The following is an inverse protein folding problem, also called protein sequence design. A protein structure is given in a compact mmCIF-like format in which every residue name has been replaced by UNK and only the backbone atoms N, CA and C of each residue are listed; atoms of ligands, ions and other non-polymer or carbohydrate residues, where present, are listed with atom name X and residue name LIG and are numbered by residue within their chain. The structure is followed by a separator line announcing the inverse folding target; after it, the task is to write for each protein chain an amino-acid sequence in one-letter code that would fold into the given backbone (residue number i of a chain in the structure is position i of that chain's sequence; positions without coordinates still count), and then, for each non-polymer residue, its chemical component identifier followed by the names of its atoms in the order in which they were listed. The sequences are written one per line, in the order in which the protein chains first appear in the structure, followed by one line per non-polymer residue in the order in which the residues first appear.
data_IF_203445093760
#
_entry.id   IF_203445093760
#
_cell.length_a   1.000
_cell.length_b   1.000
_cell.length_c   1.000
_cell.angle_alpha   90.00
_cell.angle_beta   90.00
_cell.angle_gamma   90.00
#
_symmetry.space_group_name_H-M   'P 1'
#
loop_
_entity.id
_entity.type
_entity.pdbx_description
1 polymer ?
#
# COMPACT_ATOMS: atom_id res chain seq x y z
N UNK A 1 -11.85 -20.01 -18.59
CA UNK A 1 -11.78 -20.37 -16.88
C UNK A 1 -10.94 -19.69 -16.64
N UNK A 2 -10.29 -18.26 -15.80
CA UNK A 2 -9.11 -17.84 -15.38
C UNK A 2 -8.75 -18.93 -14.01
N UNK A 3 -7.47 -19.64 -14.21
CA UNK A 3 -7.04 -20.12 -13.40
C UNK A 3 -6.80 -20.39 -11.94
N UNK A 4 -7.44 -20.69 -10.66
CA UNK A 4 -7.78 -19.82 -9.32
C UNK A 4 -6.49 -20.00 -9.21
N UNK A 5 -5.92 -19.33 -8.42
CA UNK A 5 -4.67 -18.75 -7.73
C UNK A 5 -4.97 -18.81 -6.32
N UNK A 6 -4.47 -19.76 -5.78
CA UNK A 6 -4.29 -20.43 -4.62
C UNK A 6 -3.15 -19.29 -3.85
N UNK A 7 -3.38 -18.77 -2.89
CA UNK A 7 -2.05 -17.87 -2.21
C UNK A 7 -2.78 -17.74 -0.38
N UNK A 8 -2.10 -17.50 0.56
CA UNK A 8 -2.09 -17.07 1.46
C UNK A 8 -1.95 -15.65 1.67
N UNK A 9 -2.93 -14.89 2.70
CA UNK A 9 -2.03 -13.90 3.85
C UNK A 9 -1.66 -13.81 4.89
N UNK A 10 -0.48 -13.37 4.70
CA UNK A 10 0.45 -13.28 6.07
C UNK A 10 0.33 -11.49 6.61
N UNK A 11 0.15 -11.50 8.33
CA UNK A 11 0.95 -10.24 8.44
C UNK A 11 2.25 -10.44 8.98
N UNK A 12 2.97 -8.88 8.92
CA UNK A 12 4.40 -8.92 8.74
C UNK A 12 4.78 -8.18 10.17
N UNK A 13 6.13 -8.21 10.27
CA UNK A 13 6.80 -6.50 11.47
C UNK A 13 8.00 -6.71 10.94
N UNK A 14 8.98 -6.33 11.47
CA UNK A 14 10.66 -6.12 11.09
C UNK A 14 11.18 -7.19 11.57
N UNK A 15 10.50 -8.55 12.28
CA UNK A 15 11.07 -9.53 12.74
C UNK A 15 11.04 -10.39 11.73
N UNK A 16 10.23 -10.10 10.21
CA UNK A 16 10.22 -11.09 9.00
C UNK A 16 11.17 -11.48 8.67
N UNK A 17 11.25 -12.28 7.87
CA UNK A 17 12.92 -13.66 7.34
C UNK A 17 13.14 -12.66 6.30
N UNK A 18 14.73 -12.42 6.64
CA UNK A 18 15.59 -11.94 5.48
C UNK A 18 15.04 -12.23 3.61
N UNK A 19 14.77 -13.68 3.54
CA UNK A 19 13.83 -13.80 1.84
C UNK A 19 12.99 -13.21 2.31
N UNK A 20 11.87 -13.21 2.61
CA UNK A 20 10.80 -12.79 2.77
C UNK A 20 10.85 -11.02 2.28
N UNK A 21 11.59 -10.23 3.27
CA UNK A 21 12.27 -8.97 3.00
C UNK A 21 12.26 -8.81 1.73
N UNK A 22 13.71 -9.29 1.07
CA UNK A 22 14.52 -9.37 -0.36
C UNK A 22 13.38 -9.54 -1.21
N UNK A 23 12.34 -10.41 -1.38
CA UNK A 23 11.15 -10.85 -2.19
C UNK A 23 10.56 -9.78 -2.08
N UNK A 24 9.71 -8.83 -1.14
CA UNK A 24 9.02 -7.52 -1.02
C UNK A 24 9.72 -6.53 -1.45
N UNK A 25 11.10 -6.36 -0.88
CA UNK A 25 12.19 -5.26 -1.91
C UNK A 25 12.08 -4.97 -3.27
N UNK A 26 11.99 -6.64 -4.12
CA UNK A 26 12.05 -6.93 -5.70
C UNK A 26 10.56 -6.10 -6.38
N UNK A 27 9.71 -6.75 -5.56
CA UNK A 27 8.54 -6.88 -5.75
C UNK A 27 8.00 -5.32 -5.91
N UNK A 28 8.21 -4.07 -4.94
CA UNK A 28 8.36 -2.89 -4.95
C UNK A 28 9.01 -2.16 -5.85
N UNK A 29 10.28 -2.94 -6.32
CA UNK A 29 11.15 -1.93 -7.34
C UNK A 29 10.34 -2.04 -8.31
N UNK A 30 9.42 -3.46 -8.85
CA UNK A 30 9.42 -4.04 -10.00
C UNK A 30 7.89 -2.83 -10.18
N UNK A 31 7.44 -2.32 -9.21
CA UNK A 31 5.92 -1.62 -9.00
C UNK A 31 6.25 -0.18 -9.02
N UNK A 32 7.53 0.22 -9.73
CA UNK A 32 7.89 2.05 -9.68
C UNK A 32 7.34 1.92 -10.95
N UNK A 33 7.03 3.16 -11.16
CA UNK A 33 6.55 4.76 -10.19
C UNK A 33 5.62 4.41 -9.35
N UNK A 34 4.74 3.44 -9.63
CA UNK A 34 2.95 3.72 -9.08
C UNK A 34 3.47 3.43 -7.16
N UNK A 35 4.44 2.94 -7.30
CA UNK A 35 4.71 2.92 -5.14
C UNK A 35 5.94 3.76 -5.76
N UNK A 36 6.95 4.08 -4.41
CA UNK A 36 7.66 4.81 -4.17
C UNK A 36 9.35 4.03 -4.58
N UNK A 37 9.99 4.27 -5.43
CA UNK A 37 11.39 3.64 -5.25
C UNK A 37 12.07 3.47 -3.79
N UNK A 38 12.43 2.60 -3.32
CA UNK A 38 13.30 2.40 -2.19
C UNK A 38 14.99 2.24 -2.91
N UNK A 39 15.55 2.91 -2.38
CA UNK A 39 16.91 2.83 -2.40
C UNK A 39 18.18 1.67 -1.89
N UNK A 40 17.28 1.20 -1.20
CA UNK A 40 18.17 -0.14 -0.52
C UNK A 40 17.20 -0.91 0.26
N UNK A 41 17.32 -2.34 0.90
CA UNK A 41 16.41 -3.19 1.31
C UNK A 41 16.70 -2.04 2.88
N UNK A 42 17.52 -1.84 3.27
CA UNK A 42 17.13 -1.32 4.32
C UNK A 42 16.69 0.35 5.02
N UNK A 43 16.19 0.52 3.69
CA UNK A 43 15.12 1.52 3.46
C UNK A 43 13.74 0.93 3.91
N UNK A 44 13.82 -0.57 3.23
CA UNK A 44 12.84 -0.91 3.48
C UNK A 44 12.27 -1.23 4.87
N UNK A 45 13.18 -2.43 5.30
CA UNK A 45 13.70 -2.06 7.01
C UNK A 45 13.05 -0.75 7.78
N UNK A 46 13.59 0.30 7.35
CA UNK A 46 13.22 1.80 8.14
C UNK A 46 12.01 1.84 7.94
N UNK A 47 11.39 1.83 6.71
CA UNK A 47 9.68 2.24 6.31
C UNK A 47 8.77 0.99 7.33
N UNK A 48 9.37 -0.16 7.26
CA UNK A 48 8.41 -1.30 7.94
C UNK A 48 8.37 -1.11 9.78
N UNK A 49 9.85 -0.37 10.22
CA UNK A 49 9.77 -0.12 11.21
C UNK A 49 8.93 0.70 12.05
N UNK A 50 8.57 1.85 10.95
CA UNK A 50 7.64 3.26 11.09
C UNK A 50 6.36 2.89 11.06
N UNK A 51 5.95 1.72 9.82
CA UNK A 51 4.62 1.34 9.95
C UNK A 51 3.95 0.75 11.13
N UNK A 52 2.76 0.50 11.01
CA UNK A 52 1.36 -0.30 11.63
C UNK A 52 1.30 -1.20 11.49
N UNK A 53 0.59 -1.35 10.49
CA UNK A 53 -0.06 -2.57 9.77
C UNK A 53 0.79 -3.10 8.37
N UNK A 54 1.08 -4.36 8.34
CA UNK A 54 1.66 -4.77 7.10
C UNK A 54 0.87 -6.40 6.49
N UNK A 55 0.86 -6.64 5.28
CA UNK A 55 0.50 -8.06 5.24
C UNK A 55 1.53 -8.52 3.45
N UNK A 56 1.58 -9.40 3.57
CA UNK A 56 2.95 -9.80 2.30
C UNK A 56 1.63 -10.80 1.92
N UNK A 57 1.35 -11.37 0.46
CA UNK A 57 0.50 -12.51 0.19
C UNK A 57 1.36 -13.78 -0.78
N UNK A 58 1.63 -14.69 -0.32
CA UNK A 58 2.06 -15.65 -0.75
C UNK A 58 1.65 -16.58 -1.19
N UNK A 59 2.25 -16.88 -2.68
CA UNK A 59 1.99 -18.26 -3.62
C UNK A 59 3.03 -19.26 -4.08
N UNK A 60 2.97 -20.79 -3.77
CA UNK A 60 4.06 -21.67 -3.77
C UNK A 60 5.05 -20.80 -3.99
N UNK A 61 5.62 -20.76 -2.77
CA UNK A 61 6.53 -20.15 -2.02
C UNK A 61 7.53 -18.62 -3.01
N UNK A 62 6.29 -17.78 -3.41
CA UNK A 62 6.62 -16.33 -4.17
C UNK A 62 5.83 -15.04 -3.29
N UNK A 63 6.56 -14.51 -3.42
CA UNK A 63 5.29 -12.82 -2.37
C UNK A 63 5.35 -12.49 -4.14
N UNK A 64 3.70 -12.62 -3.95
CA UNK A 64 3.11 -12.29 -5.21
C UNK A 64 2.21 -10.48 -4.59
N UNK A 65 2.27 -10.32 -3.73
CA UNK A 65 1.41 -9.03 -2.88
C UNK A 65 2.02 -8.54 -1.77
N UNK A 66 1.95 -7.61 -1.65
CA UNK A 66 2.23 -6.85 -0.26
C UNK A 66 1.21 -5.40 0.20
N UNK A 67 1.50 -5.30 1.20
CA UNK A 67 0.55 -3.88 1.47
C UNK A 67 1.15 -3.42 3.13
N UNK A 68 1.78 -1.74 2.88
CA UNK A 68 2.53 -1.16 3.74
C UNK A 68 1.44 0.01 4.49
N UNK A 69 1.13 0.03 5.66
CA UNK A 69 -0.21 0.84 6.20
C UNK A 69 0.85 1.61 7.49
N UNK A 70 0.20 2.82 7.81
CA UNK A 70 0.78 3.79 8.70
C UNK A 70 -0.31 4.02 9.57
N UNK A 71 -0.19 4.14 11.13
CA UNK A 71 -0.91 4.94 11.75
C UNK A 71 -0.71 6.53 11.96
N UNK A 72 -1.45 7.10 12.62
CA UNK A 72 -1.38 8.43 12.93
C UNK A 72 -0.04 8.63 14.08
N UNK A 73 0.53 9.76 14.44
CA UNK A 73 1.53 9.80 15.44
C UNK A 73 3.27 9.29 14.97
N UNK A 74 2.89 8.70 13.49
CA UNK A 74 4.63 8.19 13.09
C UNK A 74 5.20 8.83 12.31
N UNK A 75 6.54 8.78 13.19
CA UNK A 75 7.70 9.73 12.56
C UNK A 75 8.29 9.79 10.63
N UNK A 76 7.35 9.00 10.37
CA UNK A 76 7.46 8.49 8.69
C UNK A 76 7.39 10.04 8.05
N UNK A 77 8.47 10.24 7.35
CA UNK A 77 9.06 11.83 6.83
C UNK A 77 8.65 11.44 5.25
N UNK A 78 6.63 11.46 4.85
CA UNK A 78 6.23 11.87 3.78
C UNK A 78 5.01 13.11 3.85
N UNK A 79 5.58 13.36 2.69
CA UNK A 79 4.27 14.77 2.10
C UNK A 79 2.92 14.10 2.12
N UNK A 80 2.80 13.04 1.56
CA UNK A 80 1.39 12.53 1.37
C UNK A 80 0.99 12.28 2.74
N UNK A 81 1.74 11.31 3.52
CA UNK A 81 1.37 10.77 5.25
C UNK A 81 1.03 12.41 5.67
N UNK A 82 2.06 13.45 6.23
CA UNK A 82 1.59 14.21 6.10
C UNK A 82 0.20 15.08 6.06
N UNK A 83 -0.16 15.43 4.83
CA UNK A 83 -1.67 15.78 4.38
C UNK A 83 -2.41 15.03 5.40
N UNK A 84 -2.27 13.54 5.52
CA UNK A 84 -3.57 12.89 6.28
C UNK A 84 -3.25 13.22 7.79
N UNK A 85 -2.19 13.78 8.35
CA UNK A 85 -1.63 13.96 9.96
C UNK A 85 -2.49 15.22 10.04
N UNK A 86 -2.97 16.07 8.63
CA UNK A 86 -3.60 17.45 9.52
C UNK A 86 -4.88 17.60 9.35
N UNK A 87 -5.05 16.35 8.50
CA UNK A 87 -6.65 16.54 7.96
C UNK A 87 -7.20 15.73 9.17
N UNK A 88 -6.87 14.65 9.49
CA UNK A 88 -7.11 13.46 10.46
C UNK A 88 -6.74 13.41 11.71
N UNK A 89 -7.44 13.39 12.62
CA UNK A 89 -6.81 13.00 13.87
C UNK A 89 -6.43 11.71 14.51
N UNK A 90 -7.23 10.30 13.62
CA UNK A 90 -6.82 8.98 13.50
C UNK A 90 -7.22 8.75 12.19
N UNK A 91 -6.55 8.05 11.97
CA UNK A 91 -6.41 7.49 10.39
C UNK A 91 -5.56 6.15 9.92
N UNK A 92 -5.71 5.18 8.82
CA UNK A 92 -5.21 4.58 8.65
C UNK A 92 -4.74 4.77 7.35
N UNK A 93 -3.84 4.82 6.76
CA UNK A 93 -2.88 5.66 5.66
C UNK A 93 -1.72 4.51 4.93
N UNK A 94 -2.89 4.13 3.84
CA UNK A 94 -2.34 3.25 2.86
C UNK A 94 -0.77 3.56 2.05
N UNK A 95 0.15 3.15 2.85
CA UNK A 95 1.71 3.87 1.85
C UNK A 95 1.68 3.66 0.41
N UNK A 96 1.73 2.26 0.70
CA UNK A 96 1.87 1.60 -0.64
C UNK A 96 1.17 -0.02 -0.65
N UNK A 97 0.81 -0.22 -1.66
CA UNK A 97 0.56 -2.01 -2.05
C UNK A 97 1.14 -2.50 -3.85
N UNK A 98 1.77 -3.42 -3.89
CA UNK A 98 2.35 -3.58 -5.03
C UNK A 98 1.17 -5.35 -4.90
N UNK A 99 1.16 -5.66 -6.47
CA UNK A 99 1.00 -6.84 -6.78
C UNK A 99 1.54 -6.89 -8.07
N UNK A 100 2.03 -8.28 -7.92
CA UNK A 100 3.05 -8.83 -9.15
C UNK A 100 2.11 -8.86 -10.43
N UNK A 101 2.51 -8.36 -11.36
CA UNK A 101 1.88 -7.98 -12.94
C UNK A 101 1.21 -9.22 -13.36
N UNK A 102 1.89 -10.41 -13.27
CA UNK A 102 1.87 -12.09 -13.28
C UNK A 102 0.06 -11.77 -12.25
N UNK A 103 -0.13 -11.68 -11.38
CA UNK A 103 -0.95 -12.02 -10.34
C UNK A 103 -2.30 -11.19 -10.47
N UNK A 104 -2.12 -9.89 -10.78
CA UNK A 104 -3.18 -8.97 -11.24
C UNK A 104 -4.43 -9.16 -11.66
N UNK A 105 -5.52 -8.73 -11.65
CA UNK A 105 -7.26 -9.17 -11.78
C UNK A 105 -7.43 -10.77 -10.93
N UNK A 106 -6.98 -11.15 -9.79
CA UNK A 106 -6.91 -12.12 -9.28
C UNK A 106 -7.41 -12.22 -8.01
N UNK A 107 -7.89 -10.28 -7.10
CA UNK A 107 -8.84 -10.16 -6.35
C UNK A 107 -7.97 -9.81 -5.42
N UNK A 108 -6.26 -10.30 -5.43
CA UNK A 108 -5.24 -10.23 -4.68
C UNK A 108 -5.41 -8.65 -4.12
N UNK A 109 -5.19 -7.74 -4.70
CA UNK A 109 -5.45 -6.47 -4.04
C UNK A 109 -6.97 -5.68 -3.55
N UNK A 110 -8.15 -6.32 -3.57
CA UNK A 110 -9.72 -6.46 -3.39
C UNK A 110 -9.34 -6.86 -1.82
N UNK A 111 -8.59 -8.44 -1.73
CA UNK A 111 -8.56 -9.26 -0.26
C UNK A 111 -7.64 -8.68 0.44
N UNK A 112 -6.36 -7.54 -0.17
CA UNK A 112 -5.70 -7.07 1.02
C UNK A 112 -6.50 -5.61 1.75
N UNK A 113 -6.81 -5.07 0.54
CA UNK A 113 -7.78 -3.83 1.20
C UNK A 113 -9.39 -4.41 2.10
N UNK A 114 -9.51 -5.81 2.07
CA UNK A 114 -10.74 -6.10 2.90
C UNK A 114 -10.22 -6.15 4.26
N UNK A 115 -8.91 -6.72 3.72
CA UNK A 115 -8.41 -7.05 5.44
C UNK A 115 -8.04 -5.55 6.21
N UNK A 116 -7.44 -4.71 5.61
CA UNK A 116 -7.42 -2.86 5.75
C UNK A 116 -8.67 -2.59 6.48
N UNK A 117 -9.81 -2.97 5.65
CA UNK A 117 -11.32 -2.39 5.87
C UNK A 117 -11.65 -2.95 7.40
N UNK A 118 -11.35 -4.40 7.51
CA UNK A 118 -12.11 -5.15 8.55
C UNK A 118 -10.99 -3.89 9.62
N UNK A 119 -10.07 -3.98 10.01
CA UNK A 119 -9.21 -3.40 10.85
C UNK A 119 -9.71 -1.99 10.90
N UNK A 120 -10.18 -1.16 9.91
CA UNK A 120 -10.53 0.28 10.26
C UNK A 120 -11.60 0.38 10.48
N UNK A 121 -12.57 -0.03 10.28
CA UNK A 121 -14.35 -0.24 10.97
C UNK A 121 -13.72 -0.33 12.63
N UNK A 122 -13.19 -1.76 12.77
CA UNK A 122 -13.12 -2.20 14.32
C UNK A 122 -12.35 -1.05 15.24
N UNK A 123 -11.26 0.41 14.80
CA UNK A 123 -10.98 0.83 15.37
C UNK A 123 -11.64 2.55 14.89
N UNK A 124 -12.95 2.66 13.90
CA UNK A 124 -13.51 3.43 13.45
C UNK A 124 -12.72 4.59 13.25
N UNK A 125 -11.76 3.98 12.42
CA UNK A 125 -10.94 4.54 11.59
C UNK A 125 -10.89 4.88 9.63
N UNK A 126 -10.63 6.24 9.41
CA UNK A 126 -11.07 6.54 7.57
C UNK A 126 -9.49 5.85 7.33
N UNK A 127 -9.83 5.66 6.38
CA UNK A 127 -8.96 4.50 5.18
C UNK A 127 -8.15 5.90 3.95
N UNK A 128 -6.77 6.14 4.25
CA UNK A 128 -6.36 6.83 3.68
C UNK A 128 -5.27 6.95 2.56
N UNK A 129 -5.38 7.13 1.34
CA UNK A 129 -4.39 7.04 0.36
C UNK A 129 -3.96 8.22 -0.47
N UNK A 130 -2.57 7.98 -1.57
CA UNK A 130 -2.41 8.61 -3.02
C UNK A 130 -2.51 8.13 -4.16
N UNK A 131 -3.12 8.39 -5.25
CA UNK A 131 -2.67 7.82 -6.19
C UNK A 131 -2.02 9.07 -7.47
N UNK A 132 -1.08 7.99 -8.02
CA UNK A 132 -0.80 9.39 -8.93
C UNK A 132 -1.53 9.74 -10.13
N UNK A 133 -1.36 10.63 -10.53
CA UNK A 133 -1.96 11.44 -11.60
C UNK A 133 -1.24 11.79 -12.81
N UNK A 134 0.43 11.91 -12.48
CA UNK A 134 1.22 12.00 -13.44
C UNK A 134 2.25 11.31 -12.73
N UNK A 135 2.68 10.56 -13.49
CA UNK A 135 1.94 10.10 -14.41
C UNK A 135 0.74 9.40 -14.23
N UNK A 136 -0.33 9.26 -15.11
CA UNK A 136 -1.17 9.05 -14.35
C UNK A 136 -1.98 7.29 -14.42
N UNK A 137 -1.64 6.54 -13.07
CA UNK A 137 -2.38 5.91 -13.19
C UNK A 137 -3.84 5.47 -13.14
N UNK A 138 -4.03 5.33 -13.85
CA UNK A 138 -6.03 4.62 -14.11
C UNK A 138 -6.55 3.42 -13.36
N UNK A 139 -6.13 2.59 -13.81
CA UNK A 139 -6.30 1.50 -13.37
C UNK A 139 -6.04 1.41 -11.58
N UNK A 140 -5.62 2.32 -11.25
CA UNK A 140 -5.38 2.37 -9.19
C UNK A 140 -6.38 3.51 -8.69
N UNK A 141 -6.81 4.58 -9.93
CA UNK A 141 -8.05 5.47 -9.21
C UNK A 141 -8.95 4.69 -9.51
N UNK A 142 -9.59 4.23 -10.70
CA UNK A 142 -10.69 3.19 -11.05
C UNK A 142 -10.95 2.40 -9.72
N UNK A 143 -9.85 1.46 -9.15
CA UNK A 143 -9.80 0.50 -8.19
C UNK A 143 -10.23 1.28 -6.89
N UNK A 144 -9.68 2.08 -6.68
CA UNK A 144 -10.22 3.04 -4.95
C UNK A 144 -11.48 3.84 -5.37
N UNK A 145 -11.69 4.38 -6.38
CA UNK A 145 -13.04 4.96 -6.52
C UNK A 145 -14.53 3.17 -6.43
N UNK A 146 -13.98 2.79 -7.25
CA UNK A 146 -14.77 1.53 -6.94
C UNK A 146 -14.78 0.89 -5.99
N UNK A 147 -14.29 0.43 -5.09
CA UNK A 147 -13.90 -0.08 -3.86
C UNK A 147 -14.61 1.33 -2.53
N UNK A 148 -15.08 2.35 -2.69
CA UNK A 148 -15.61 3.31 -2.10
C UNK A 148 -14.98 4.32 -1.76
N UNK A 149 -13.76 4.77 -2.03
CA UNK A 149 -13.13 6.02 -2.09
C UNK A 149 -13.41 7.45 -2.65
N UNK A 150 -13.36 8.02 -2.03
CA UNK A 150 -13.47 9.59 -2.89
C UNK A 150 -12.30 10.46 -2.55
N UNK A 151 -12.16 11.05 -4.09
CA UNK A 151 -10.82 12.06 -3.64
C UNK A 151 -11.24 13.38 -2.99
N UNK A 152 -10.29 13.70 -1.89
CA UNK A 152 -11.00 14.59 -1.00
C UNK A 152 -9.16 16.03 -1.50
N UNK A 153 -8.22 15.37 -1.83
CA UNK A 153 -7.83 17.05 -2.81
C UNK A 153 -6.24 16.32 -3.74
N UNK A 154 -5.61 17.03 -4.02
CA UNK A 154 -4.50 16.85 -4.67
C UNK A 154 -3.54 17.94 -4.44
N UNK A 155 -1.85 16.71 -5.06
CA UNK A 155 -1.02 17.44 -4.49
C UNK A 155 0.01 17.41 -5.66
N UNK A 156 0.66 18.55 -6.51
CA UNK A 156 1.72 18.69 -7.26
C UNK A 156 3.01 18.43 -6.74
N UNK A 157 3.87 17.41 -6.94
CA UNK A 157 5.15 17.53 -6.74
C UNK A 157 6.40 18.20 -8.18
N UNK A 158 7.68 18.83 -8.24
CA UNK A 158 8.55 19.16 -9.12
C UNK A 158 8.27 17.69 -9.68
N UNK A 159 8.34 16.38 -9.83
CA UNK A 159 8.33 15.28 -10.62
C UNK A 159 7.12 13.82 -11.02
N UNK A 160 6.28 15.09 -10.14
CA UNK A 160 4.82 13.87 -9.99
C UNK A 160 3.40 14.75 -9.05
N UNK A 161 2.87 14.07 -10.08
CA UNK A 161 1.39 14.37 -9.09
C UNK A 161 0.13 13.65 -8.32
N UNK A 162 -0.32 13.65 -7.41
CA UNK A 162 -1.14 12.69 -7.02
C UNK A 162 -2.43 13.25 -6.58
N UNK A 163 -3.53 12.45 -6.21
CA UNK A 163 -4.88 12.71 -5.76
C UNK A 163 -4.89 11.65 -4.50
N UNK A 164 -5.43 12.69 -3.50
CA UNK A 164 -5.44 12.34 -2.36
C UNK A 164 -7.02 11.52 -2.22
N UNK A 165 -6.91 10.54 -1.32
CA UNK A 165 -8.68 9.26 -1.59
C UNK A 165 -8.87 9.19 0.08
N UNK A 166 -10.44 9.15 0.64
CA UNK A 166 -10.49 8.88 2.08
C UNK A 166 -11.89 7.99 1.89
N UNK A 167 -11.66 7.09 2.48
CA UNK A 167 -13.28 5.95 2.48
C UNK A 167 -13.12 6.01 4.53
#
# INVERSE_FOLDING_TARGET
MKEKVEYNIHKFSNSVDSYILEQIYFLNQENTPEVGSLSSIKDLQNLIRLSSINYYVISQDKIIGFIICFREHSTYDSENYKFFSKEERNFLYVDRIAISHKYRRFGIGKNLYLKIESIAIDNNLPICCEVNTDPLNKISIKFHKDFGFSEIGNQKFHDHSVAYFKK
#
